data_IF_299400338168
#
_entry.id   IF_299400338168
#
_cell.length_a   1.000
_cell.length_b   1.000
_cell.length_c   1.000
_cell.angle_alpha   90.00
_cell.angle_beta   90.00
_cell.angle_gamma   90.00
#
_symmetry.space_group_name_H-M   'P 1'
#
loop_
_entity.id
_entity.type
_entity.pdbx_description
1 polymer ?
#
# COMPACT_ATOMS: atom_id res chain seq x y z
N UNK A 1 12.33 -19.72 3.40
CA UNK A 1 11.33 -18.95 2.27
C UNK A 1 12.31 -18.24 1.70
N UNK A 2 12.22 -17.90 0.31
CA UNK A 2 13.14 -16.26 -0.43
C UNK A 2 11.88 -15.44 0.23
N UNK A 3 12.93 -14.31 1.55
CA UNK A 3 12.96 -13.34 1.12
C UNK A 3 12.35 -12.06 0.43
N UNK A 4 11.14 -11.37 0.72
CA UNK A 4 11.23 -10.26 -0.72
C UNK A 4 12.87 -9.61 -0.67
N UNK A 5 13.21 -9.34 -1.79
CA UNK A 5 14.21 -8.36 -1.71
C UNK A 5 14.25 -7.31 -1.43
N UNK A 6 15.10 -6.51 -0.97
CA UNK A 6 14.91 -4.66 -1.43
C UNK A 6 14.92 -4.17 -2.31
N UNK A 7 13.71 -3.47 -2.61
CA UNK A 7 14.30 -2.71 -4.08
C UNK A 7 12.68 -2.17 -4.50
N UNK A 8 12.79 -1.33 -5.75
CA UNK A 8 11.69 -0.89 -5.87
C UNK A 8 10.37 -1.34 -6.23
N UNK A 9 9.42 -1.50 -5.93
CA UNK A 9 8.14 -2.34 -6.68
C UNK A 9 7.37 -1.43 -6.92
N UNK A 10 6.07 -2.06 -7.68
CA UNK A 10 4.74 -2.02 -8.04
C UNK A 10 4.02 -2.99 -7.56
N UNK A 11 2.66 -2.37 -7.03
CA UNK A 11 1.70 -3.55 -6.15
C UNK A 11 0.69 -3.41 -6.96
N UNK A 12 0.45 -4.64 -7.45
CA UNK A 12 -0.93 -4.92 -8.18
C UNK A 12 -1.59 -5.54 -7.32
N UNK A 13 -3.31 -5.63 -7.29
CA UNK A 13 -4.00 -5.91 -6.68
C UNK A 13 -4.56 -7.52 -7.35
N UNK A 14 -4.77 -8.06 -6.65
CA UNK A 14 -5.32 -9.71 -7.29
C UNK A 14 -6.69 -9.72 -7.58
N UNK A 15 -7.16 -8.63 -6.46
CA UNK A 15 -8.49 -8.69 -6.81
C UNK A 15 -9.36 -7.90 -8.24
N UNK A 16 -8.27 -7.26 -8.81
CA UNK A 16 -8.39 -7.03 -10.11
C UNK A 16 -8.46 -7.62 -11.28
N UNK A 17 -7.57 -9.09 -10.61
CA UNK A 17 -7.43 -9.87 -11.72
C UNK A 17 -8.48 -10.70 -12.15
N UNK A 18 -9.54 -10.76 -11.34
CA UNK A 18 -11.08 -11.62 -11.61
C UNK A 18 -11.63 -10.82 -12.68
N UNK A 19 -11.95 -9.89 -12.90
CA UNK A 19 -12.18 -8.94 -13.93
C UNK A 19 -11.73 -8.52 -14.94
N UNK A 20 -11.88 -9.32 -16.08
CA UNK A 20 -11.67 -8.78 -17.68
C UNK A 20 -11.44 -7.30 -18.02
N UNK A 21 -9.83 -6.92 -18.23
CA UNK A 21 -9.47 -5.46 -18.59
C UNK A 21 -9.00 -4.79 -17.59
N UNK A 22 -9.21 -4.84 -16.55
CA UNK A 22 -9.51 -3.68 -15.71
C UNK A 22 -8.24 -3.81 -14.84
N UNK A 23 -7.08 -4.04 -14.71
CA UNK A 23 -5.93 -4.47 -14.10
C UNK A 23 -5.84 -2.84 -13.13
N UNK A 24 -5.65 -2.88 -11.46
CA UNK A 24 -5.84 -2.21 -10.55
C UNK A 24 -4.76 -2.44 -9.59
N UNK A 25 -3.77 -1.38 -9.16
CA UNK A 25 -2.53 -1.02 -8.65
C UNK A 25 -3.02 -0.21 -7.69
N UNK A 26 -1.94 -0.78 -6.37
CA UNK A 26 -2.15 0.40 -4.93
C UNK A 26 -1.26 1.66 -5.58
N UNK A 27 -2.08 3.09 -5.19
CA UNK A 27 -1.65 3.95 -5.16
C UNK A 27 -2.55 5.43 -4.53
N UNK A 28 -2.24 6.65 -4.62
CA UNK A 28 -2.89 7.90 -4.70
C UNK A 28 -3.61 8.13 -5.49
N UNK A 29 -4.74 8.83 -5.84
CA UNK A 29 -5.57 9.52 -6.84
C UNK A 29 -5.61 10.74 -6.97
N UNK A 30 -5.11 10.65 -8.18
CA UNK A 30 -4.34 12.48 -8.98
C UNK A 30 -5.34 13.15 -8.64
N UNK A 31 -6.59 13.04 -8.48
CA UNK A 31 -7.82 14.25 -8.09
C UNK A 31 -7.49 14.93 -6.58
N UNK A 32 -6.95 13.64 -5.58
CA UNK A 32 -6.66 14.74 -4.28
C UNK A 32 -5.62 15.46 -4.17
N UNK A 33 -4.54 15.13 -5.79
CA UNK A 33 -3.68 16.28 -5.44
C UNK A 33 -3.71 17.58 -5.82
N UNK A 34 -4.82 17.72 -6.81
CA UNK A 34 -5.53 19.37 -7.41
C UNK A 34 -6.12 19.62 -5.94
N UNK A 35 -6.29 19.63 -5.33
CA UNK A 35 -7.56 20.08 -4.17
C UNK A 35 -6.21 20.25 -3.17
N UNK A 36 -4.93 19.82 -3.43
CA UNK A 36 -3.92 20.10 -2.78
C UNK A 36 -3.16 21.03 -3.19
N UNK A 37 -3.20 22.16 -2.98
CA UNK A 37 -2.07 23.55 -3.43
C UNK A 37 -1.06 23.14 -3.14
N UNK A 38 -0.70 22.09 -3.03
CA UNK A 38 1.05 22.06 -2.85
C UNK A 38 1.85 21.02 -3.72
N UNK A 39 0.62 20.51 -4.25
CA UNK A 39 1.44 19.03 -5.13
C UNK A 39 2.24 18.14 -4.78
N UNK A 40 2.41 18.19 -3.39
CA UNK A 40 3.05 17.16 -2.27
C UNK A 40 2.06 16.54 -1.97
N UNK A 41 2.56 15.43 -1.83
CA UNK A 41 1.29 13.94 -1.26
C UNK A 41 1.06 14.47 0.28
N UNK A 42 0.19 14.52 1.05
CA UNK A 42 -0.01 14.92 2.58
C UNK A 42 -0.10 13.61 3.32
N UNK A 43 0.16 13.62 4.50
CA UNK A 43 -0.32 12.57 5.68
C UNK A 43 -1.74 12.60 5.73
N UNK A 44 -2.45 11.36 6.07
CA UNK A 44 -3.41 10.90 5.57
C UNK A 44 -4.24 10.95 4.43
N UNK A 45 -3.68 11.23 3.50
CA UNK A 45 -3.93 10.95 2.18
C UNK A 45 -4.21 9.62 1.81
N UNK A 46 -5.55 8.90 1.26
CA UNK A 46 -6.15 7.71 1.30
C UNK A 46 -5.37 7.10 0.25
N UNK A 47 -4.88 5.89 0.88
CA UNK A 47 -4.22 5.07 -0.58
C UNK A 47 -5.04 3.90 -1.14
N UNK A 48 -5.38 4.20 -2.16
CA UNK A 48 -6.48 3.43 -3.42
C UNK A 48 -6.03 2.42 -4.16
N UNK A 49 -7.03 2.09 -4.82
CA UNK A 49 -6.48 0.92 -6.09
C UNK A 49 -7.15 2.27 -7.22
N UNK A 50 -5.88 1.97 -8.62
CA UNK A 50 -6.08 3.46 -9.29
C UNK A 50 -5.33 2.22 -10.54
N UNK A 51 -5.75 2.86 -11.40
CA UNK A 51 -4.73 2.63 -13.05
C UNK A 51 -3.51 2.57 -12.87
N UNK A 52 -2.74 1.74 -14.12
CA UNK A 52 -1.76 1.86 -14.44
C UNK A 52 -0.73 3.22 -14.30
N UNK A 53 -1.36 4.48 -15.33
CA UNK A 53 -0.81 5.08 -15.09
C UNK A 53 -0.84 6.43 -13.98
N UNK A 54 -1.32 6.01 -12.55
CA UNK A 54 -1.50 6.93 -11.65
C UNK A 54 -0.85 5.81 -10.59
N UNK A 55 -0.01 4.91 -10.93
CA UNK A 55 0.13 3.89 -9.88
C UNK A 55 1.38 4.44 -9.15
N UNK A 56 1.20 4.03 -7.91
CA UNK A 56 2.70 4.69 -7.04
C UNK A 56 4.23 3.37 -6.54
N UNK A 57 4.74 4.36 -7.18
CA UNK A 57 5.80 3.52 -6.41
C UNK A 57 6.23 3.26 -5.41
N UNK A 58 6.78 1.96 -4.53
CA UNK A 58 7.26 1.80 -3.17
C UNK A 58 8.67 0.98 -3.28
N UNK A 59 10.07 1.68 -2.50
CA UNK A 59 10.94 1.39 -2.11
C UNK A 59 10.25 0.20 -0.79
N UNK A 60 10.85 -1.01 -0.78
CA UNK A 60 10.85 -1.82 -0.01
C UNK A 60 12.18 -2.40 0.80
N UNK A 61 12.44 -1.97 2.15
CA UNK A 61 13.47 -2.31 2.96
C UNK A 61 13.01 -3.27 3.63
N UNK A 62 14.04 -4.29 4.28
CA UNK A 62 14.25 -5.16 5.22
C UNK A 62 14.35 -4.35 6.06
N UNK A 63 13.93 -4.66 7.30
CA UNK A 63 14.01 -4.00 8.71
C UNK A 63 15.07 -4.39 9.48
N UNK A 64 15.07 -5.77 9.31
CA UNK A 64 15.28 -7.05 10.21
C UNK A 64 14.57 -7.93 10.34
N UNK A 65 15.03 -9.13 10.40
CA UNK A 65 14.11 -10.42 10.38
C UNK A 65 13.26 -10.72 8.81
N UNK A 66 11.91 -10.97 9.55
CA UNK A 66 10.70 -10.81 8.69
C UNK A 66 9.97 -9.33 8.70
N UNK A 67 10.56 -8.38 9.23
CA UNK A 67 10.02 -7.28 8.93
C UNK A 67 10.57 -6.05 7.94
N UNK A 68 9.47 -5.67 7.57
CA UNK A 68 10.01 -4.71 5.69
C UNK A 68 9.20 -2.99 6.10
N UNK A 69 9.69 -2.35 5.57
CA UNK A 69 9.04 -0.94 5.11
C UNK A 69 8.81 -0.26 4.28
N UNK A 70 7.77 0.05 3.76
CA UNK A 70 7.40 0.32 2.49
C UNK A 70 7.47 2.07 2.10
N UNK A 71 8.47 2.49 1.64
CA UNK A 71 8.67 3.73 1.87
C UNK A 71 8.05 4.46 0.35
N UNK A 72 7.51 5.88 0.38
CA UNK A 72 7.33 6.15 -1.29
C UNK A 72 8.67 6.82 -1.74
N UNK A 73 8.70 6.73 -2.90
CA UNK A 73 10.02 6.84 -3.66
C UNK A 73 9.96 8.90 -4.41
N UNK A 74 8.39 9.43 -4.64
CA UNK A 74 8.56 10.05 -5.36
C UNK A 74 8.89 11.19 -4.08
N UNK A 75 9.66 12.31 -4.90
CA UNK A 75 9.95 13.54 -4.72
C UNK A 75 8.60 14.28 -3.69
N UNK A 76 7.59 14.40 -4.33
CA UNK A 76 6.06 14.90 -4.10
C UNK A 76 5.86 14.12 -2.59
N UNK A 77 6.71 13.18 -2.15
CA UNK A 77 6.04 12.33 -0.50
C UNK A 77 7.56 11.62 -0.26
N UNK A 78 8.70 12.17 -0.22
CA UNK A 78 9.46 11.82 0.89
C UNK A 78 9.50 12.10 2.35
N UNK A 79 9.85 10.89 2.52
CA UNK A 79 9.68 11.08 3.87
C UNK A 79 8.43 9.95 3.95
N UNK A 80 7.63 10.12 3.50
CA UNK A 80 6.21 9.22 3.52
C UNK A 80 6.27 7.70 3.15
N UNK A 81 5.51 6.97 4.29
CA UNK A 81 5.30 5.71 4.43
C UNK A 81 3.93 5.10 4.04
N UNK A 82 3.99 4.04 3.66
CA UNK A 82 2.45 3.61 2.90
C UNK A 82 2.47 2.93 4.38
N UNK A 83 0.94 3.35 4.87
CA UNK A 83 0.90 2.47 6.82
C UNK A 83 -0.55 2.96 6.90
N UNK A 84 -1.02 2.30 7.92
CA UNK A 84 -2.17 2.78 8.69
C UNK A 84 -1.37 3.43 10.49
N UNK A 85 -2.90 4.00 11.25
CA UNK A 85 -2.59 5.04 11.82
C UNK A 85 -2.87 3.69 13.06
N UNK A 86 -1.42 3.97 13.84
CA UNK A 86 -1.28 2.66 14.69
C UNK A 86 -2.20 3.01 16.16
N UNK A 87 -2.26 4.06 16.30
CA UNK A 87 -3.25 4.62 17.28
C UNK A 87 -5.04 4.18 17.27
N UNK A 88 -5.07 3.94 15.52
CA UNK A 88 -6.47 3.80 15.40
C UNK A 88 -6.45 2.88 14.51
N UNK A 89 -5.71 1.62 14.60
CA UNK A 89 -5.65 0.14 13.67
C UNK A 89 -7.21 -0.69 13.65
N UNK A 90 -7.44 -0.60 15.13
CA UNK A 90 -8.62 -1.51 15.29
C UNK A 90 -10.14 -0.53 15.00
N UNK A 91 -9.58 0.65 14.85
CA UNK A 91 -11.15 1.23 14.59
C UNK A 91 -10.90 1.45 13.06
N UNK A 92 -10.18 2.10 12.53
CA UNK A 92 -9.93 2.26 10.79
C UNK A 92 -8.96 1.51 10.36
N UNK A 93 -9.55 0.73 9.50
CA UNK A 93 -9.09 -0.69 8.62
C UNK A 93 -8.88 0.02 7.57
N UNK A 94 -8.43 0.96 6.95
CA UNK A 94 -7.77 2.02 5.79
C UNK A 94 -6.23 2.24 6.01
N UNK A 95 -6.31 2.04 4.95
CA UNK A 95 -4.38 2.37 4.81
C UNK A 95 -4.47 3.93 3.81
N UNK A 96 -3.79 4.63 4.67
CA UNK A 96 -2.78 5.97 4.08
C UNK A 96 -1.53 6.27 4.24
N UNK A 97 -1.50 7.57 3.65
CA UNK A 97 0.01 8.03 3.43
C UNK A 97 0.32 8.73 5.00
N UNK A 98 1.30 8.25 5.39
CA UNK A 98 2.08 8.33 6.86
C UNK A 98 3.35 8.94 7.08
N UNK A 99 3.51 10.05 8.16
CA UNK A 99 5.10 10.08 8.50
C UNK A 99 5.86 8.87 9.66
N UNK A 100 4.43 8.05 10.21
CA UNK A 100 4.89 7.16 11.05
C UNK A 100 5.36 5.99 10.13
N UNK A 101 6.56 5.62 11.31
CA UNK A 101 7.64 4.30 10.56
C UNK A 101 6.34 3.34 10.72
N UNK A 102 5.87 2.62 9.85
CA UNK A 102 4.88 1.06 9.76
C UNK A 102 5.86 -0.01 9.23
N UNK A 103 5.79 -1.07 10.00
CA UNK A 103 6.49 -2.38 10.07
C UNK A 103 5.28 -3.57 9.44
N UNK A 104 5.49 -3.80 8.54
CA UNK A 104 4.74 -5.29 7.58
C UNK A 104 5.64 -6.15 7.69
N UNK A 105 5.07 -7.23 8.09
CA UNK A 105 4.98 -8.72 7.59
C UNK A 105 4.75 -8.88 6.38
N UNK A 106 6.00 -9.72 5.36
CA UNK A 106 5.99 -9.85 3.59
C UNK A 106 6.00 -11.02 3.82
N UNK A 107 5.18 -11.91 3.08
CA UNK A 107 5.57 -13.25 2.89
C UNK A 107 5.24 -13.62 1.91
N UNK A 108 5.52 -14.62 1.27
CA UNK A 108 5.29 -15.25 0.10
C UNK A 108 4.21 -16.30 0.15
N UNK A 109 3.30 -15.50 -0.52
CA UNK A 109 1.79 -16.51 -0.75
C UNK A 109 1.76 -18.02 -1.85
N UNK A 110 1.18 -18.53 -2.12
CA UNK A 110 1.37 -19.73 -3.02
C UNK A 110 1.41 -19.46 -4.35
N UNK A 111 2.16 -18.55 -5.19
CA UNK A 111 1.94 -18.07 -6.50
C UNK A 111 3.25 -17.06 -6.16
N UNK A 112 4.17 -17.83 -7.26
CA UNK A 112 5.51 -16.39 -7.83
C UNK A 112 5.32 -15.02 -7.89
N UNK A 113 5.69 -14.09 -6.84
CA UNK A 113 5.40 -12.87 -6.71
C UNK A 113 4.62 -12.25 -6.38
N UNK A 114 3.43 -13.11 -5.62
CA UNK A 114 2.45 -12.85 -4.90
C UNK A 114 2.40 -13.25 -3.42
N UNK A 115 2.49 -12.04 -2.61
CA UNK A 115 2.80 -11.29 -1.21
C UNK A 115 1.15 -11.61 -0.25
N UNK A 116 0.93 -11.96 0.70
CA UNK A 116 0.35 -11.67 2.01
C UNK A 116 1.04 -10.53 3.24
N UNK A 117 0.45 -9.33 2.96
CA UNK A 117 1.02 -8.00 4.26
C UNK A 117 0.68 -8.09 4.68
N UNK A 118 1.18 -7.68 5.87
CA UNK A 118 0.56 -8.11 7.41
C UNK A 118 1.02 -6.39 8.06
N UNK A 119 -0.01 -5.47 8.61
CA UNK A 119 1.01 -4.79 9.62
C UNK A 119 1.49 -5.85 10.92
N UNK A 120 2.62 -5.27 11.11
CA UNK A 120 2.99 -6.28 12.30
C UNK A 120 2.46 -5.68 13.42
N UNK A 121 1.65 -4.63 14.11
CA UNK A 121 1.67 -4.14 15.35
C UNK A 121 0.14 -4.75 15.91
N UNK A 122 -1.07 -4.67 14.38
CA UNK A 122 -1.91 -4.94 14.61
C UNK A 122 -2.18 -7.10 14.37
N UNK A 123 -1.57 -7.70 13.40
CA UNK A 123 -1.55 -8.54 12.55
C UNK A 123 -2.71 -8.84 11.70
N UNK A 124 -3.00 -7.32 11.00
CA UNK A 124 -4.25 -7.33 10.15
C UNK A 124 -3.45 -7.02 9.17
N UNK A 125 -3.96 -8.09 8.04
CA UNK A 125 -3.29 -7.96 6.27
C UNK A 125 -3.64 -6.92 5.66
N UNK A 126 -2.99 -6.49 4.39
CA UNK A 126 -3.60 -5.46 3.81
C UNK A 126 -5.27 -6.39 2.77
N UNK A 127 -6.07 -5.60 2.67
CA UNK A 127 -6.95 -6.54 1.89
C UNK A 127 -7.81 -5.00 1.24
N UNK A 128 -8.07 -5.95 -0.10
CA UNK A 128 -9.31 -4.95 -0.77
C UNK A 128 -10.34 -6.14 -1.08
N UNK A 129 -11.56 -5.26 -1.39
CA UNK A 129 -12.96 -5.74 -1.61
C UNK A 129 -12.65 -6.85 -3.12
N UNK A 130 -13.53 -8.13 -2.93
CA UNK A 130 -12.96 -8.81 -4.29
C UNK A 130 -14.01 -8.02 -5.49
N UNK A 131 -14.82 -7.00 -5.41
CA UNK A 131 -15.64 -6.15 -6.36
C UNK A 131 -14.82 -5.14 -6.39
N UNK A 132 -13.58 -5.05 -5.81
CA UNK A 132 -13.21 -3.45 -5.86
C UNK A 132 -12.89 -2.98 -6.94
N UNK A 133 -13.34 -1.32 -7.84
CA UNK A 133 -13.25 -0.93 -8.28
C UNK A 133 -12.06 0.29 -8.50
N UNK A 134 -11.62 1.02 -9.41
CA UNK A 134 -10.83 2.58 -9.57
C UNK A 134 -11.15 2.78 -8.04
N UNK A 135 -10.61 4.00 -7.15
CA UNK A 135 -10.12 4.63 -6.19
C UNK A 135 -11.07 3.99 -4.84
N UNK A 136 -11.51 2.41 -4.87
CA UNK A 136 -11.33 1.82 -4.08
C UNK A 136 -10.33 2.07 -2.90
N UNK A 137 -10.72 2.56 -1.69
CA UNK A 137 -9.79 2.68 -0.49
C UNK A 137 -8.99 1.01 0.08
N UNK A 138 -7.81 0.58 -0.05
CA UNK A 138 -6.99 -0.40 0.37
C UNK A 138 -7.51 -0.28 2.21
N UNK A 139 -7.60 -1.40 2.63
CA UNK A 139 -7.99 -1.58 3.69
C UNK A 139 -7.11 -2.57 4.74
N UNK A 140 -7.25 -2.62 5.78
CA UNK A 140 -6.90 -3.77 6.69
C UNK A 140 -7.79 -4.41 7.40
N UNK A 141 -7.76 -5.70 7.53
CA UNK A 141 -8.35 -7.09 8.25
C UNK A 141 -7.69 -7.64 9.32
N UNK A 142 -8.40 -8.40 10.14
CA UNK A 142 -7.93 -9.70 10.81
C UNK A 142 -8.31 -10.83 10.37
#
# INVERSE_FOLDING_TARGET
MPSLQNGIYRIKSRASQSQSGNQLFVGVDNSQRRGQRSGHIKEGTPIVLVRKEKITKVEVKNAGGDNYRMMFISQEASGMNLGCEKDNLQKNNKVFVTKQDVEWAIDQGSQQNCYHVQVRESGMYLTVPQNAKENTQVGSFT
#
